data_IF_250479269626
#
_entry.id   IF_250479269626
#
_cell.length_a   1.000
_cell.length_b   1.000
_cell.length_c   1.000
_cell.angle_alpha   90.00
_cell.angle_beta   90.00
_cell.angle_gamma   90.00
#
_symmetry.space_group_name_H-M   'P 1'
#
loop_
_entity.id
_entity.type
_entity.pdbx_description
1 polymer ?
#
# COMPACT_ATOMS: atom_id res chain seq x y z
N UNK A 1 3.60 -15.71 6.39
CA UNK A 1 4.12 -16.99 7.04
C UNK A 1 3.04 -18.08 6.40
N UNK A 2 2.12 -18.18 6.59
CA UNK A 2 0.97 -18.83 6.56
C UNK A 2 0.65 -19.75 5.16
N UNK A 3 0.62 -18.40 4.21
CA UNK A 3 0.04 -18.64 3.02
C UNK A 3 1.32 -19.01 2.02
N UNK A 4 3.06 -18.71 2.38
CA UNK A 4 3.98 -19.53 1.54
C UNK A 4 4.07 -20.80 2.33
N UNK A 5 3.99 -21.53 3.52
CA UNK A 5 3.59 -22.48 3.99
C UNK A 5 3.02 -23.45 3.36
N UNK A 6 1.51 -22.87 3.17
CA UNK A 6 0.43 -23.42 2.33
C UNK A 6 1.01 -23.54 0.63
N UNK A 7 1.33 -22.56 0.14
CA UNK A 7 1.88 -22.34 -1.28
C UNK A 7 3.17 -23.31 -1.07
N UNK A 8 4.19 -23.22 -1.08
CA UNK A 8 5.53 -24.45 -1.02
C UNK A 8 6.12 -23.99 0.44
N UNK A 9 6.62 -25.11 0.87
CA UNK A 9 7.19 -25.70 2.08
C UNK A 9 8.66 -25.17 2.04
N UNK A 10 9.65 -25.48 0.96
CA UNK A 10 10.71 -25.41 0.64
C UNK A 10 10.83 -23.53 0.69
N UNK A 11 10.28 -22.98 -0.06
CA UNK A 11 10.08 -21.49 -0.25
C UNK A 11 10.04 -20.89 1.19
N UNK A 12 9.03 -21.29 2.00
CA UNK A 12 8.85 -21.23 3.59
C UNK A 12 10.33 -21.56 4.27
N UNK A 13 10.92 -22.60 4.19
CA UNK A 13 12.05 -23.35 4.77
C UNK A 13 13.14 -22.19 4.39
N UNK A 14 13.34 -21.30 2.87
CA UNK A 14 14.58 -20.36 2.62
C UNK A 14 14.45 -19.65 3.55
N UNK A 15 12.84 -19.03 3.67
CA UNK A 15 13.19 -17.51 3.59
C UNK A 15 12.72 -17.35 5.39
N UNK A 16 12.37 -18.52 5.80
CA UNK A 16 12.37 -17.83 7.30
C UNK A 16 12.94 -18.57 8.17
N UNK A 17 13.45 -19.72 7.82
CA UNK A 17 13.92 -20.94 8.53
C UNK A 17 15.96 -20.48 7.91
N UNK A 18 16.21 -20.59 6.67
CA UNK A 18 17.51 -19.83 6.24
C UNK A 18 17.14 -18.73 6.29
N UNK A 19 16.95 -17.62 6.47
CA UNK A 19 16.69 -16.36 6.10
C UNK A 19 17.39 -15.78 4.60
N UNK A 20 16.59 -16.93 3.82
CA UNK A 20 17.64 -16.41 2.48
C UNK A 20 16.63 -14.83 1.77
N UNK A 21 17.49 -13.85 1.44
CA UNK A 21 17.02 -12.73 0.87
C UNK A 21 16.33 -12.71 -0.30
N UNK A 22 15.06 -12.81 -0.79
CA UNK A 22 14.12 -12.67 -2.07
C UNK A 22 14.93 -11.38 -2.62
N UNK A 23 15.44 -11.28 -4.01
CA UNK A 23 15.40 -10.43 -4.56
C UNK A 23 14.13 -9.03 -4.35
N UNK A 24 14.66 -8.14 -4.64
CA UNK A 24 13.61 -6.86 -4.11
C UNK A 24 12.77 -7.25 -5.39
N UNK A 25 11.38 -7.14 -5.88
CA UNK A 25 11.02 -6.72 -6.35
C UNK A 25 10.16 -5.33 -6.84
N UNK A 26 10.65 -4.87 -8.51
CA UNK A 26 9.99 -2.91 -8.29
C UNK A 26 8.68 -2.77 -7.93
N UNK A 27 7.35 -3.87 -7.39
CA UNK A 27 6.21 -3.55 -7.39
C UNK A 27 6.15 -3.15 -5.59
N UNK A 28 7.19 -3.01 -4.98
CA UNK A 28 7.76 -3.41 -3.03
C UNK A 28 7.64 -0.96 -3.53
N UNK A 29 8.93 -0.51 -4.06
CA UNK A 29 8.73 0.74 -4.07
C UNK A 29 7.37 1.66 -4.62
N UNK A 30 6.60 0.77 -5.85
CA UNK A 30 5.48 1.10 -5.80
C UNK A 30 4.19 0.92 -5.30
N UNK A 31 4.32 -0.07 -4.72
CA UNK A 31 3.33 -0.17 -3.48
C UNK A 31 3.42 1.13 -2.08
N UNK A 32 4.37 1.02 -2.01
CA UNK A 32 5.02 1.72 -0.74
C UNK A 32 4.98 3.38 -0.95
N UNK A 33 5.64 4.08 -2.11
CA UNK A 33 5.28 5.23 -2.51
C UNK A 33 3.94 5.39 -2.21
N UNK A 34 2.80 4.73 -3.34
CA UNK A 34 1.39 4.94 -3.18
C UNK A 34 1.37 5.04 -1.78
N UNK A 35 1.08 4.48 -1.08
CA UNK A 35 0.48 4.27 0.08
C UNK A 35 1.04 5.34 1.18
N UNK A 36 2.27 6.14 0.71
CA UNK A 36 2.66 7.05 1.57
C UNK A 36 2.22 8.42 1.31
N UNK A 37 2.05 8.43 -0.27
CA UNK A 37 1.78 9.56 -0.86
C UNK A 37 -0.46 9.76 -0.79
N UNK A 38 -0.88 8.63 -0.50
CA UNK A 38 -2.15 8.36 -0.51
C UNK A 38 -2.71 8.82 1.10
N UNK A 39 -2.02 8.70 1.94
CA UNK A 39 -2.19 8.62 3.51
C UNK A 39 -1.84 10.10 3.49
N UNK A 40 -0.91 11.15 2.73
CA UNK A 40 -0.77 12.34 2.83
C UNK A 40 -2.11 13.25 2.65
N UNK A 41 -2.38 12.34 1.40
CA UNK A 41 -3.75 12.96 0.58
C UNK A 41 -4.96 13.19 1.28
N UNK A 42 -5.01 11.74 2.13
CA UNK A 42 -6.35 11.42 2.91
C UNK A 42 -6.30 12.06 4.27
N UNK A 43 -5.26 12.90 4.33
CA UNK A 43 -4.84 13.42 5.81
C UNK A 43 -4.97 15.10 5.70
N UNK A 44 -4.87 15.14 4.44
CA UNK A 44 -4.75 16.69 3.72
C UNK A 44 -5.43 16.61 2.36
N UNK A 45 -6.61 17.04 2.75
CA UNK A 45 -7.89 16.84 1.33
C UNK A 45 -7.52 18.39 0.58
N UNK A 46 -6.69 18.95 0.63
CA UNK A 46 -6.57 20.62 0.17
C UNK A 46 -5.27 20.49 -0.45
N UNK A 47 -4.87 19.03 -0.12
CA UNK A 47 -3.00 19.26 -0.97
C UNK A 47 -2.85 19.63 -2.31
N UNK A 48 -2.16 20.53 -2.71
CA UNK A 48 -1.79 20.82 -3.73
C UNK A 48 -1.26 19.39 -4.74
N UNK A 49 -1.74 19.11 -6.00
CA UNK A 49 -1.55 18.22 -6.96
C UNK A 49 0.07 17.68 -6.88
N UNK A 50 0.66 19.05 -7.46
CA UNK A 50 1.70 18.98 -7.87
C UNK A 50 2.41 18.50 -6.34
N UNK A 51 2.33 19.20 -5.38
CA UNK A 51 3.03 18.89 -3.85
C UNK A 51 3.18 17.11 -3.56
N UNK A 52 2.05 16.75 -3.81
CA UNK A 52 1.54 15.12 -3.73
C UNK A 52 2.09 14.37 -4.99
N UNK A 53 2.86 14.63 -5.95
CA UNK A 53 3.27 14.11 -7.29
C UNK A 53 5.10 14.30 -6.57
N UNK A 54 5.44 15.27 -6.23
CA UNK A 54 6.96 15.56 -5.41
C UNK A 54 6.61 14.90 -4.09
N UNK A 55 5.91 15.03 -3.23
CA UNK A 55 6.19 13.92 -1.99
C UNK A 55 6.02 12.37 -2.51
N UNK A 56 4.93 11.72 -3.44
CA UNK A 56 5.53 10.37 -4.04
C UNK A 56 6.45 10.64 -4.63
N UNK A 57 7.35 11.31 -5.49
CA UNK A 57 8.48 10.70 -6.22
C UNK A 57 9.19 11.02 -5.25
N UNK A 58 9.20 11.81 -4.02
CA UNK A 58 10.44 11.54 -2.79
C UNK A 58 10.64 9.79 -2.18
N UNK A 59 9.28 9.84 -2.20
CA UNK A 59 8.94 8.01 -1.31
C UNK A 59 9.87 7.34 -2.10
N UNK A 60 9.28 7.66 -3.23
CA UNK A 60 10.21 6.16 -4.81
C UNK A 60 11.60 6.07 -4.62
N UNK A 61 12.31 7.89 -4.64
CA UNK A 61 13.64 7.91 -4.58
C UNK A 61 14.51 7.34 -3.21
N UNK A 62 13.45 7.17 -2.18
CA UNK A 62 14.42 7.06 -0.63
C UNK A 62 13.69 5.55 -1.20
N UNK A 63 12.83 4.70 -1.59
CA UNK A 63 12.58 3.37 -1.63
C UNK A 63 13.72 2.41 -2.95
N UNK A 64 14.08 3.47 -3.80
CA UNK A 64 15.03 2.48 -4.97
C UNK A 64 16.41 3.15 -4.78
N UNK A 65 17.23 4.48 -3.95
CA UNK A 65 18.19 4.53 -4.16
C UNK A 65 19.42 3.25 -3.15
N UNK A 66 19.80 3.25 -4.32
CA UNK A 66 21.38 1.91 -3.43
C UNK A 66 20.52 0.62 -3.74
N UNK A 67 19.57 -0.01 -4.36
CA UNK A 67 18.81 -1.07 -4.74
C UNK A 67 18.40 -1.59 -5.75
N UNK A 68 18.91 -2.58 -6.26
CA UNK A 68 18.85 -3.64 -7.37
C UNK A 68 17.30 -4.27 -7.44
N UNK A 69 17.00 -4.09 -8.51
CA UNK A 69 15.45 -4.39 -8.59
C UNK A 69 15.34 -5.86 -9.88
N UNK A 70 14.00 -6.65 -9.36
CA UNK A 70 13.96 -7.74 -10.43
C UNK A 70 12.69 -7.75 -10.94
N UNK A 71 12.27 -8.79 -11.99
CA UNK A 71 11.05 -8.96 -12.31
C UNK A 71 10.58 -9.76 -11.69
N UNK A 72 9.39 -10.68 -11.78
CA UNK A 72 9.13 -11.94 -11.17
C UNK A 72 9.55 -13.14 -12.13
N UNK A 73 10.53 -13.10 -12.81
CA UNK A 73 11.54 -13.92 -13.42
C UNK A 73 12.19 -13.85 -12.90
N UNK A 74 13.16 -13.35 -12.02
CA UNK A 74 14.34 -13.24 -11.41
C UNK A 74 15.68 -12.36 -12.55
N UNK A 75 14.92 -11.87 -13.72
CA UNK A 75 16.11 -10.90 -13.97
C UNK A 75 15.73 -9.43 -13.67
N UNK A 76 17.01 -9.33 -13.90
CA UNK A 76 17.66 -7.52 -13.06
C UNK A 76 17.00 -6.84 -13.87
N UNK A 77 16.22 -5.63 -13.47
CA UNK A 77 15.40 -4.64 -14.23
C UNK A 77 16.91 -3.44 -14.61
N UNK A 78 16.75 -3.02 -15.98
CA UNK A 78 17.49 -1.75 -16.34
C UNK A 78 16.74 -0.30 -15.88
N UNK A 79 17.50 1.03 -16.17
CA UNK A 79 17.12 1.78 -15.42
C UNK A 79 15.77 2.56 -16.36
N UNK A 80 15.51 2.23 -17.36
CA UNK A 80 14.71 2.29 -18.43
C UNK A 80 13.13 1.96 -17.40
N UNK A 81 13.16 0.64 -17.22
CA UNK A 81 12.47 0.06 -16.67
C UNK A 81 11.92 0.30 -15.16
N UNK A 82 13.32 0.39 -14.70
CA UNK A 82 12.33 1.49 -13.34
C UNK A 82 12.12 2.71 -13.36
N UNK A 83 12.77 3.08 -14.22
CA UNK A 83 11.91 4.79 -14.80
C UNK A 83 10.49 4.23 -15.26
N UNK A 84 10.14 3.69 -15.78
CA UNK A 84 8.27 3.32 -16.44
C UNK A 84 7.51 2.86 -15.19
N UNK A 85 8.29 2.23 -14.15
CA UNK A 85 7.71 1.72 -13.13
C UNK A 85 7.57 2.95 -12.29
N UNK A 86 8.71 3.85 -12.13
CA UNK A 86 7.66 5.40 -11.53
C UNK A 86 6.89 5.70 -11.77
N UNK A 87 7.03 6.15 -13.54
CA UNK A 87 6.15 6.82 -14.41
C UNK A 87 4.46 6.25 -13.83
N UNK A 88 4.20 4.74 -14.34
CA UNK A 88 3.65 4.10 -13.55
C UNK A 88 2.67 4.27 -12.48
N UNK A 89 3.47 4.37 -11.29
CA UNK A 89 3.47 4.93 -9.83
C UNK A 89 2.41 6.23 -10.11
N UNK A 90 3.25 7.27 -10.78
CA UNK A 90 2.65 8.74 -10.74
C UNK A 90 1.21 8.73 -11.06
N UNK A 91 1.19 7.72 -12.37
CA UNK A 91 -0.21 7.95 -13.01
C UNK A 91 -1.43 7.24 -12.28
N UNK A 92 -0.83 6.26 -11.74
CA UNK A 92 -1.96 5.71 -10.59
C UNK A 92 -2.39 6.61 -9.88
N UNK A 93 -1.28 7.15 -8.78
CA UNK A 93 -1.96 8.40 -7.84
C UNK A 93 -2.54 9.35 -8.41
N UNK A 94 -2.34 9.83 -9.40
CA UNK A 94 -3.16 11.00 -10.22
C UNK A 94 -4.97 10.38 -10.48
N UNK A 95 -4.34 8.91 -10.88
CA UNK A 95 -5.78 8.24 -11.24
C UNK A 95 -6.43 7.99 -9.89
N UNK A 96 -6.20 7.76 -8.96
CA UNK A 96 -7.31 7.61 -7.74
C UNK A 96 -7.13 9.23 -7.16
N UNK A 97 -6.24 9.87 -7.09
CA UNK A 97 -7.29 11.20 -6.78
C UNK A 97 -7.79 12.12 -7.57
N UNK A 98 -7.90 11.80 -8.78
CA UNK A 98 -8.91 12.29 -9.90
C UNK A 98 -10.38 11.43 -9.70
N UNK A 99 -10.08 10.26 -9.35
CA UNK A 99 -11.61 9.61 -9.33
C UNK A 99 -12.33 9.96 -7.64
N UNK A 100 -11.18 10.46 -6.73
CA UNK A 100 -11.74 11.05 -4.97
C UNK A 100 -12.21 12.27 -5.23
N UNK A 101 -11.50 13.14 -5.92
CA UNK A 101 -11.96 14.63 -6.36
C UNK A 101 -13.72 14.48 -6.88
N UNK A 102 -13.57 13.50 -7.93
CA UNK A 102 -14.75 13.53 -8.95
C UNK A 102 -15.95 12.53 -8.21
N UNK A 103 -16.07 12.22 -7.38
CA UNK A 103 -16.80 11.63 -6.21
C UNK A 103 -16.88 10.16 -6.18
N UNK A 104 -16.50 9.62 -7.65
CA UNK A 104 -16.24 7.91 -7.59
C UNK A 104 -15.69 7.09 -6.79
N UNK A 105 -14.83 7.68 -6.17
CA UNK A 105 -14.05 6.82 -4.83
C UNK A 105 -14.21 7.88 -3.71
N UNK A 106 -14.46 7.10 -2.62
CA UNK A 106 -15.18 8.28 -1.43
C UNK A 106 -13.39 8.78 -0.91
N UNK A 107 -12.95 9.89 0.05
CA UNK A 107 -12.42 10.51 0.63
C UNK A 107 -12.31 9.76 1.63
N UNK A 108 -11.15 9.19 2.21
CA UNK A 108 -11.37 8.58 3.31
C UNK A 108 -10.87 9.31 4.70
N UNK A 109 -11.71 9.71 5.85
CA UNK A 109 -10.95 10.40 6.79
C UNK A 109 -10.10 9.22 8.08
N UNK A 110 -9.24 8.89 8.33
CA UNK A 110 -8.61 8.57 9.40
C UNK A 110 -9.15 7.95 10.72
N UNK A 111 -9.15 6.74 11.27
CA UNK A 111 -9.61 6.74 12.63
C UNK A 111 -8.56 6.84 13.54
N UNK A 112 -7.29 6.13 13.18
CA UNK A 112 -5.73 6.14 13.64
C UNK A 112 -4.79 6.07 12.36
N UNK A 113 -3.56 6.39 12.54
CA UNK A 113 -2.66 6.74 11.80
C UNK A 113 -2.38 5.25 10.76
N UNK A 114 -1.97 5.18 9.50
CA UNK A 114 -1.82 3.83 8.61
C UNK A 114 -1.08 3.18 9.36
N UNK A 115 -0.60 2.36 8.80
CA UNK A 115 0.11 0.87 8.92
C UNK A 115 0.16 0.59 10.31
N UNK A 116 -1.11 0.44 10.97
CA UNK A 116 -1.49 0.10 12.09
C UNK A 116 -0.75 -1.63 12.25
N UNK A 117 0.59 -2.16 12.81
CA UNK A 117 1.34 -3.58 13.31
C UNK A 117 -0.05 -3.80 14.26
N UNK A 118 -0.58 -5.11 13.72
CA UNK A 118 -1.73 -5.98 14.91
C UNK A 118 -1.29 -7.54 15.27
N UNK A 119 -0.96 -7.43 16.02
CA UNK A 119 -0.43 -9.14 16.68
C UNK A 119 -1.63 -9.66 17.51
N UNK A 120 -1.65 -11.03 17.36
CA UNK A 120 -2.56 -11.53 18.50
C UNK A 120 -1.99 -13.30 19.04
N UNK A 121 -2.54 -13.55 19.69
CA UNK A 121 -1.35 -14.94 20.35
C UNK A 121 -2.68 -16.04 19.34
N UNK A 122 -1.74 -17.05 18.76
CA UNK A 122 -2.79 -18.15 17.93
C UNK A 122 -3.28 -19.24 19.22
N UNK A 123 -4.55 -19.23 19.52
CA UNK A 123 -5.37 -19.72 20.97
C UNK A 123 -4.51 -21.39 20.80
N UNK A 124 -4.11 -22.17 21.46
CA UNK A 124 -3.20 -23.23 21.56
C UNK A 124 -2.19 -23.89 21.14
N UNK A 125 -1.28 -22.32 20.86
CA UNK A 125 0.40 -22.62 20.21
C UNK A 125 0.63 -21.63 21.23
N UNK A 126 2.31 -21.56 20.77
CA UNK A 126 3.53 -20.49 20.86
C UNK A 126 3.18 -19.49 20.24
N UNK A 127 2.53 -19.21 18.91
CA UNK A 127 2.96 -18.34 18.10
C UNK A 127 1.82 -17.63 18.07
N UNK A 128 2.49 -16.16 17.54
CA UNK A 128 1.46 -15.34 17.84
C UNK A 128 1.75 -14.53 15.92
N UNK A 129 0.08 -14.40 15.55
CA UNK A 129 -0.48 -13.94 14.53
C UNK A 129 0.22 -12.35 14.32
N UNK A 130 0.88 -11.68 13.46
CA UNK A 130 0.94 -10.60 13.25
C UNK A 130 0.71 -10.09 11.25
N UNK A 131 0.47 -8.95 11.22
CA UNK A 131 0.33 -8.65 10.42
C UNK A 131 -0.04 -7.26 10.64
N UNK A 132 -0.58 -6.45 9.32
CA UNK A 132 -0.37 -5.11 8.69
C UNK A 132 -1.93 -4.86 8.15
N UNK A 133 -2.26 -3.42 8.96
CA UNK A 133 -3.63 -3.21 8.49
C UNK A 133 -2.89 -1.70 8.03
N UNK A 134 -3.69 -1.63 6.73
CA UNK A 134 -3.34 -0.22 6.12
C UNK A 134 -4.08 0.96 6.78
N UNK A 135 -5.27 0.98 6.88
CA UNK A 135 -6.01 1.95 8.00
C UNK A 135 -7.31 1.63 8.58
N UNK A 136 -7.80 2.34 9.48
CA UNK A 136 -9.31 2.29 10.01
C UNK A 136 -10.09 3.19 9.55
N UNK A 137 -10.81 3.34 8.28
CA UNK A 137 -11.45 4.66 8.49
C UNK A 137 -12.24 5.13 9.34
N UNK A 138 -13.01 6.24 10.38
CA UNK A 138 -13.50 6.89 11.13
C UNK A 138 -14.47 7.53 10.24
N UNK A 139 -14.61 8.12 8.87
CA UNK A 139 -15.37 8.33 7.68
C UNK A 139 -15.49 8.18 6.53
N UNK A 140 -16.23 7.91 5.35
CA UNK A 140 -16.14 8.04 4.23
C UNK A 140 -16.89 9.12 3.47
N UNK A 141 -16.23 10.47 2.49
CA UNK A 141 -16.93 11.50 2.19
C UNK A 141 -17.24 11.19 0.35
N UNK A 142 -17.83 12.01 -0.08
CA UNK A 142 -17.88 12.17 -1.28
C UNK A 142 -17.45 13.41 -1.33
N UNK A 143 -16.08 13.66 -1.91
CA UNK A 143 -15.86 14.87 -2.22
C UNK A 143 -15.94 16.38 -2.93
N UNK A 144 -16.86 15.56 -4.12
CA UNK A 144 -17.88 16.43 -5.19
C UNK A 144 -19.15 16.94 -4.30
N UNK A 145 -19.72 16.11 -3.93
CA UNK A 145 -20.88 16.27 -3.33
C UNK A 145 -20.73 17.50 -1.27
N UNK A 146 -19.76 16.67 -0.98
CA UNK A 146 -19.88 16.81 0.56
C UNK A 146 -20.35 15.74 1.29
N UNK A 147 -20.97 14.82 0.44
CA UNK A 147 -21.54 13.83 0.95
C UNK A 147 -21.37 12.59 1.75
N UNK A 148 -21.52 12.60 3.01
CA UNK A 148 -21.23 11.53 4.01
C UNK A 148 -22.04 10.18 3.47
N UNK A 149 -21.14 8.82 3.12
CA UNK A 149 -21.27 7.47 2.45
C UNK A 149 -21.35 6.58 3.75
N UNK A 150 -20.23 7.09 4.40
CA UNK A 150 -20.53 6.29 5.98
C UNK A 150 -19.39 7.03 7.02
N UNK A 151 -20.65 6.86 8.10
CA UNK A 151 -19.83 7.13 9.38
C UNK A 151 -19.49 5.92 10.42
N UNK A 152 -18.40 5.28 10.38
CA UNK A 152 -18.02 4.57 11.18
C UNK A 152 -17.64 4.64 12.68
N UNK A 153 -18.83 5.29 13.20
CA UNK A 153 -18.74 5.30 14.91
C UNK A 153 -19.67 4.11 15.23
N UNK A 154 -20.22 3.13 14.68
CA UNK A 154 -20.90 2.13 15.19
C UNK A 154 -19.74 1.02 15.79
N UNK A 155 -20.72 0.49 16.16
CA UNK A 155 -19.71 -0.53 17.29
C UNK A 155 -19.22 -2.11 16.39
N UNK A 156 -18.88 -1.60 15.02
CA UNK A 156 -17.67 -2.14 13.83
C UNK A 156 -16.36 -1.96 13.79
N UNK A 157 -15.32 -2.64 13.91
CA UNK A 157 -14.13 -2.14 13.53
C UNK A 157 -14.56 -1.92 11.97
N UNK A 158 -13.95 -1.53 11.31
CA UNK A 158 -14.11 -0.91 9.68
C UNK A 158 -12.44 -1.18 9.54
N UNK A 159 -12.00 -1.78 8.51
CA UNK A 159 -10.68 -1.84 8.13
C UNK A 159 -10.28 -1.99 6.48
N UNK A 160 -9.28 -1.30 5.92
CA UNK A 160 -9.41 -0.65 4.70
C UNK A 160 -7.92 -1.20 4.24
N UNK A 161 -7.84 -1.43 2.94
CA UNK A 161 -6.58 -1.63 2.30
C UNK A 161 -6.59 -1.39 0.76
N UNK A 162 -5.09 -0.61 0.72
CA UNK A 162 -5.40 0.02 -0.28
C UNK A 162 -4.73 -0.92 -1.45
N UNK A 163 -4.83 -1.34 -2.33
CA UNK A 163 -4.53 -2.31 -3.95
C UNK A 163 -4.00 -1.40 -4.86
N UNK A 164 -2.52 -1.75 -4.93
CA UNK A 164 -2.17 -1.28 -6.14
C UNK A 164 -1.88 -2.28 -7.36
N UNK A 165 -2.21 -1.89 -8.65
CA UNK A 165 -2.44 -3.06 -9.39
C UNK A 165 -3.11 -3.31 -10.28
N UNK A 166 -3.19 -3.98 -11.56
CA UNK A 166 -3.76 -4.10 -12.76
C UNK A 166 -4.89 -5.25 -13.08
N UNK A 167 -5.24 -5.83 -11.32
CA UNK A 167 -5.79 -6.80 -11.46
C UNK A 167 -7.34 -6.26 -11.13
N UNK A 168 -8.26 -6.74 -11.93
CA UNK A 168 -9.52 -6.10 -11.96
C UNK A 168 -10.10 -7.32 -11.18
N UNK A 169 -10.67 -6.89 -9.71
CA UNK A 169 -11.25 -7.77 -9.16
C UNK A 169 -13.07 -8.22 -9.66
#
# INVERSE_FOLDING_TARGET
MLSTWLTCKEKMRMKYVLRMKEPDGIYFPQGNSIHAALYDFHQTPDIDEELLVEMCQAYWDKEVEGKEFYDFKGNRLDADQIEEARVDTLRWLAGYVAKVKSGEVPFIEFATPPEQDVSAPVEGTVFTARGYIDFFPSKLTAMDTGEVLMDCKDDYIHIGDFKTGSKKF
#
